data_IF_148496550736
#
_entry.id   IF_148496550736
#
_cell.length_a   1.000
_cell.length_b   1.000
_cell.length_c   1.000
_cell.angle_alpha   90.00
_cell.angle_beta   90.00
_cell.angle_gamma   90.00
#
_symmetry.space_group_name_H-M   'P 1'
#
loop_
_entity.id
_entity.type
_entity.pdbx_description
1 polymer ?
#
# COMPACT_ATOMS: atom_id res chain seq x y z
N UNK A 1 4.48 -29.68 -7.38
CA UNK A 1 3.86 -30.37 -6.10
C UNK A 1 4.89 -31.66 -5.86
N UNK A 2 5.32 -31.14 -4.37
CA UNK A 2 6.51 -32.24 -4.04
C UNK A 2 5.71 -33.25 -3.14
N UNK A 3 5.94 -35.09 -3.69
CA UNK A 3 5.38 -35.81 -2.68
C UNK A 3 6.39 -36.35 -2.28
N UNK A 4 5.67 -35.72 -0.16
CA UNK A 4 6.18 -36.46 0.38
C UNK A 4 5.38 -37.27 1.47
N UNK A 5 5.43 -38.38 0.18
CA UNK A 5 4.36 -39.15 0.93
C UNK A 5 5.27 -40.72 1.29
N UNK A 6 6.59 -40.28 1.75
CA UNK A 6 7.18 -41.90 1.67
C UNK A 6 8.56 -42.15 3.38
N UNK A 7 8.03 -40.88 4.33
CA UNK A 7 8.69 -41.50 5.33
C UNK A 7 7.41 -41.51 6.07
N UNK A 8 7.45 -42.75 6.83
CA UNK A 8 7.66 -43.08 8.15
C UNK A 8 5.83 -43.65 9.02
N UNK A 9 4.83 -44.45 8.33
CA UNK A 9 4.28 -45.32 8.91
C UNK A 9 4.75 -45.56 10.11
N UNK A 10 5.72 -46.13 10.24
CA UNK A 10 6.54 -46.38 11.91
C UNK A 10 6.25 -45.42 13.33
N UNK A 11 6.18 -44.05 12.88
CA UNK A 11 6.12 -42.76 13.63
C UNK A 11 5.11 -42.92 13.56
N UNK A 12 3.65 -43.12 12.82
CA UNK A 12 2.21 -43.05 12.86
C UNK A 12 1.86 -43.71 13.79
N UNK A 13 2.25 -44.98 13.70
CA UNK A 13 1.65 -45.71 14.63
C UNK A 13 2.28 -45.70 16.27
N UNK A 14 3.16 -45.32 16.44
CA UNK A 14 3.84 -45.01 17.84
C UNK A 14 3.10 -43.71 18.26
N UNK A 15 2.87 -42.48 17.80
CA UNK A 15 2.37 -41.14 18.09
C UNK A 15 1.05 -41.90 18.45
N UNK A 16 0.19 -42.35 17.44
CA UNK A 16 -1.19 -43.27 17.40
C UNK A 16 -1.45 -43.82 18.93
N UNK A 17 -0.57 -44.59 19.37
CA UNK A 17 -0.34 -45.29 20.50
C UNK A 17 -0.26 -44.91 21.92
N UNK A 18 0.30 -43.74 21.91
CA UNK A 18 0.91 -42.46 22.87
C UNK A 18 -0.28 -41.79 23.25
N UNK A 19 -0.73 -40.92 21.76
CA UNK A 19 -1.65 -40.09 22.21
C UNK A 19 -3.17 -41.16 21.23
N UNK A 20 -4.16 -41.00 22.37
CA UNK A 20 -5.39 -41.59 22.03
C UNK A 20 -5.85 -40.79 20.95
N UNK A 21 -5.64 -40.19 19.51
CA UNK A 21 -5.96 -39.25 19.02
C UNK A 21 -6.97 -39.65 18.54
N UNK A 22 -8.41 -39.31 19.10
CA UNK A 22 -9.53 -39.52 18.26
C UNK A 22 -9.66 -39.25 16.93
N UNK A 23 -10.43 -40.28 16.07
CA UNK A 23 -10.82 -40.37 14.50
C UNK A 23 -11.11 -39.13 14.13
N UNK A 24 -11.26 -37.47 14.16
CA UNK A 24 -11.73 -36.45 13.60
C UNK A 24 -10.58 -35.98 13.25
N UNK A 25 -9.78 -36.31 12.29
CA UNK A 25 -8.90 -35.34 11.59
C UNK A 25 -9.34 -34.57 10.45
N UNK A 26 -10.26 -33.58 10.46
CA UNK A 26 -9.80 -32.48 9.75
C UNK A 26 -8.83 -32.24 9.30
N UNK A 27 -8.27 -32.22 7.76
CA UNK A 27 -7.26 -32.02 7.14
C UNK A 27 -6.64 -30.68 7.22
N UNK A 28 -6.08 -30.47 8.62
CA UNK A 28 -5.31 -29.22 8.56
C UNK A 28 -4.25 -29.01 7.77
N UNK A 29 -4.72 -28.59 6.65
CA UNK A 29 -3.92 -27.80 5.57
C UNK A 29 -3.28 -25.83 6.72
N UNK A 30 -1.66 -25.82 6.56
CA UNK A 30 -1.33 -24.76 6.85
C UNK A 30 -1.52 -23.80 6.13
N UNK A 31 -2.47 -23.97 4.65
CA UNK A 31 -2.77 -23.07 3.65
C UNK A 31 -3.90 -22.55 3.51
N UNK A 32 -5.15 -23.19 4.16
CA UNK A 32 -6.36 -22.37 4.50
C UNK A 32 -5.88 -21.26 5.84
N UNK A 33 -4.80 -20.86 5.66
CA UNK A 33 -5.36 -19.11 6.08
C UNK A 33 -5.97 -18.17 5.49
N UNK A 34 -7.54 -18.37 6.21
CA UNK A 34 -8.46 -17.46 6.06
C UNK A 34 -8.73 -17.47 4.47
N UNK A 35 -9.79 -17.56 3.98
CA UNK A 35 -11.13 -17.32 2.59
C UNK A 35 -11.14 -15.90 2.44
N UNK A 36 -10.77 -15.87 0.60
CA UNK A 36 -10.59 -14.76 -0.19
C UNK A 36 -12.03 -14.42 0.21
N UNK A 37 -13.05 -14.91 0.55
CA UNK A 37 -14.63 -14.70 1.15
C UNK A 37 -14.57 -13.46 2.14
N UNK A 38 -13.61 -13.16 3.21
CA UNK A 38 -13.16 -12.42 3.96
C UNK A 38 -12.80 -11.01 3.69
N UNK A 39 -11.79 -10.97 2.49
CA UNK A 39 -11.40 -10.38 1.82
C UNK A 39 -13.00 -9.49 0.96
N UNK A 40 -13.90 -10.04 0.82
CA UNK A 40 -15.03 -9.35 -0.32
C UNK A 40 -15.56 -8.49 0.86
N UNK A 41 -15.90 -9.34 2.13
CA UNK A 41 -16.39 -8.54 3.36
C UNK A 41 -15.87 -7.18 4.12
N UNK A 42 -14.52 -7.31 3.47
CA UNK A 42 -13.57 -6.10 4.20
C UNK A 42 -13.59 -4.77 3.20
N UNK A 43 -13.96 -5.09 1.83
CA UNK A 43 -13.96 -4.62 0.36
C UNK A 43 -15.11 -2.95 1.01
N UNK A 44 -16.53 -4.00 1.57
CA UNK A 44 -17.54 -2.97 1.79
C UNK A 44 -17.47 -2.20 3.35
N UNK A 45 -16.79 -2.73 4.32
CA UNK A 45 -16.12 -2.18 5.33
C UNK A 45 -15.26 -0.88 5.07
N UNK A 46 -14.39 -1.48 4.27
CA UNK A 46 -13.63 0.00 3.61
C UNK A 46 -14.37 1.04 2.94
N UNK A 47 -15.39 0.63 2.50
CA UNK A 47 -16.10 1.79 1.68
C UNK A 47 -16.99 2.46 2.49
N UNK A 48 -17.41 1.57 3.96
CA UNK A 48 -18.13 2.41 4.91
C UNK A 48 -17.54 3.33 5.70
N UNK A 49 -16.19 3.74 5.46
CA UNK A 49 -15.46 4.12 6.18
C UNK A 49 -16.24 5.86 6.37
N UNK A 50 -16.43 6.67 7.15
CA UNK A 50 -17.38 7.42 6.73
C UNK A 50 -16.56 9.00 6.29
N UNK A 51 -15.16 8.85 5.95
CA UNK A 51 -14.77 9.65 4.02
C UNK A 51 -15.55 9.37 3.28
N UNK A 52 -16.48 8.40 2.78
CA UNK A 52 -16.90 8.30 1.48
C UNK A 52 -18.22 8.62 1.56
N UNK A 53 -19.12 9.31 2.24
CA UNK A 53 -20.00 10.07 2.18
C UNK A 53 -20.33 10.97 1.07
N UNK A 54 -21.31 10.59 0.68
CA UNK A 54 -21.66 11.26 -0.85
C UNK A 54 -21.63 12.71 -0.44
N UNK A 55 -22.39 13.23 0.59
CA UNK A 55 -22.02 14.92 1.29
C UNK A 55 -20.67 15.08 1.25
N UNK A 56 -19.57 14.50 1.80
CA UNK A 56 -18.36 15.02 1.74
C UNK A 56 -17.38 14.95 0.84
N UNK A 57 -17.66 13.91 -0.42
CA UNK A 57 -17.20 13.73 -1.89
C UNK A 57 -16.33 14.82 -2.21
N UNK A 58 -17.05 16.23 -2.46
CA UNK A 58 -16.73 17.30 -3.33
C UNK A 58 -15.28 18.10 -2.62
N UNK A 59 -15.08 17.68 -1.23
CA UNK A 59 -14.26 18.94 -0.46
C UNK A 59 -13.14 17.27 -0.70
N UNK A 60 -13.35 16.16 -0.18
CA UNK A 60 -12.41 15.23 -0.74
C UNK A 60 -11.47 14.87 -1.74
N UNK A 61 -12.35 15.28 -2.90
CA UNK A 61 -12.25 15.19 -4.57
C UNK A 61 -11.12 16.29 -4.52
N UNK A 62 -12.03 17.33 -3.66
CA UNK A 62 -10.57 19.29 -4.14
C UNK A 62 -9.92 19.25 -3.32
N UNK A 63 -9.53 18.21 -1.93
CA UNK A 63 -8.23 17.58 -1.17
C UNK A 63 -7.18 17.14 -1.99
N UNK A 64 -7.71 16.08 -2.76
CA UNK A 64 -6.77 14.74 -3.46
C UNK A 64 -6.34 15.90 -4.61
N UNK A 65 -7.01 16.33 -5.57
CA UNK A 65 -6.35 17.20 -6.43
C UNK A 65 -5.44 18.31 -5.60
N UNK A 66 -5.41 18.92 -4.94
CA UNK A 66 -4.81 19.96 -4.20
C UNK A 66 -3.51 19.03 -3.91
N UNK A 67 -3.60 18.47 -3.20
CA UNK A 67 -2.45 17.74 -2.83
C UNK A 67 -1.41 16.90 -3.92
N UNK A 68 -2.67 16.31 -4.77
CA UNK A 68 -1.88 15.71 -6.28
C UNK A 68 -1.03 16.97 -6.80
N UNK A 69 -1.31 17.52 -7.12
CA UNK A 69 -0.59 19.20 -7.54
C UNK A 69 0.42 19.69 -6.97
N UNK A 70 0.41 19.84 -5.63
CA UNK A 70 1.43 19.90 -4.41
C UNK A 70 2.79 19.42 -4.63
N UNK A 71 2.06 18.20 -4.28
CA UNK A 71 2.95 16.26 -4.33
C UNK A 71 3.47 16.35 -5.99
N UNK A 72 3.29 16.97 -6.82
CA UNK A 72 3.66 16.95 -8.10
C UNK A 72 4.66 17.69 -8.73
N UNK A 73 4.65 19.02 -7.65
CA UNK A 73 5.47 20.31 -7.74
C UNK A 73 6.25 19.85 -7.09
N UNK A 74 6.38 19.53 -5.81
CA UNK A 74 7.15 19.23 -4.74
C UNK A 74 8.63 18.42 -5.41
N UNK A 75 7.76 17.21 -6.00
CA UNK A 75 8.61 16.09 -6.56
C UNK A 75 9.51 16.67 -7.92
N UNK A 76 8.76 17.40 -8.59
CA UNK A 76 9.44 17.97 -9.64
C UNK A 76 10.77 18.86 -8.90
N UNK A 77 10.55 19.50 -7.89
CA UNK A 77 11.40 20.86 -7.46
C UNK A 77 12.66 19.77 -7.34
N UNK A 78 12.44 18.71 -6.29
CA UNK A 78 13.18 18.11 -5.78
C UNK A 78 14.36 17.66 -6.69
N UNK A 79 13.62 16.60 -7.94
CA UNK A 79 14.17 15.78 -9.14
C UNK A 79 15.35 17.13 -9.40
N UNK A 80 14.50 18.34 -9.88
CA UNK A 80 15.58 19.29 -10.74
C UNK A 80 16.41 19.73 -9.50
N UNK A 81 16.33 19.65 -8.74
CA UNK A 81 17.53 19.92 -7.57
C UNK A 81 18.48 18.92 -7.25
N UNK A 82 17.96 17.67 -7.62
CA UNK A 82 19.21 16.47 -7.38
C UNK A 82 19.56 16.58 -8.88
N UNK A 83 19.31 16.61 -10.18
CA UNK A 83 19.65 16.98 -11.31
C UNK A 83 20.69 18.10 -11.14
N UNK A 84 20.29 19.17 -10.96
CA UNK A 84 21.40 20.30 -10.87
C UNK A 84 22.57 20.31 -9.59
N UNK A 85 22.39 20.09 -8.58
CA UNK A 85 23.46 19.99 -7.67
C UNK A 85 23.79 18.73 -6.85
N UNK A 86 24.53 17.55 -7.75
CA UNK A 86 25.45 16.77 -7.58
C UNK A 86 25.67 15.92 -5.86
N UNK A 87 25.83 17.26 -5.09
CA UNK A 87 26.63 17.34 -3.99
C UNK A 87 25.75 17.49 -2.46
N UNK A 88 24.83 18.27 -3.13
CA UNK A 88 23.65 18.19 -1.68
C UNK A 88 22.98 16.91 -0.81
N UNK A 89 23.89 16.93 0.37
CA UNK A 89 22.79 15.97 1.08
C UNK A 89 21.31 16.20 0.97
N UNK A 90 20.74 15.46 0.46
CA UNK A 90 18.83 15.54 0.93
C UNK A 90 18.42 15.23 2.76
N UNK A 91 17.59 16.39 2.90
CA UNK A 91 17.11 16.08 3.87
C UNK A 91 16.21 14.84 3.97
N UNK A 92 16.42 13.89 4.15
CA UNK A 92 15.10 12.70 4.27
C UNK A 92 14.33 12.82 5.71
N UNK A 93 13.17 13.00 5.52
CA UNK A 93 11.96 13.13 6.62
C UNK A 93 12.38 12.44 7.95
N UNK A 94 13.43 11.10 7.67
CA UNK A 94 14.26 10.47 8.80
C UNK A 94 15.82 10.31 8.24
N UNK A 95 16.81 10.60 8.99
CA UNK A 95 18.23 10.48 9.36
C UNK A 95 18.34 9.18 8.87
N UNK A 96 18.56 8.16 8.67
CA UNK A 96 19.03 6.96 8.22
C UNK A 96 20.48 7.19 8.02
N UNK A 97 21.55 6.35 8.83
CA UNK A 97 22.99 5.82 8.19
C UNK A 97 22.72 5.28 7.99
N UNK A 98 23.27 4.96 6.75
CA UNK A 98 23.57 3.69 5.56
C UNK A 98 25.13 3.68 5.71
N UNK A 99 25.84 2.29 6.42
CA UNK A 99 26.96 2.57 6.96
C UNK A 99 27.75 1.29 5.77
N UNK A 100 26.71 0.48 4.86
CA UNK A 100 27.43 -0.88 3.95
C UNK A 100 26.98 -0.20 2.29
N UNK A 101 26.14 0.84 2.58
CA UNK A 101 26.07 1.33 1.23
C UNK A 101 27.01 2.48 0.62
N UNK A 102 27.53 2.40 -0.72
CA UNK A 102 28.73 3.61 -1.55
C UNK A 102 27.65 4.69 -2.12
N UNK A 103 28.44 5.76 -1.70
CA UNK A 103 27.56 7.22 -2.00
C UNK A 103 27.13 7.25 -3.13
N UNK A 104 27.99 6.32 -4.63
CA UNK A 104 26.75 6.24 -5.83
C UNK A 104 25.91 5.82 -6.13
N UNK A 105 25.79 4.36 -5.41
CA UNK A 105 25.12 3.43 -5.53
C UNK A 105 23.53 3.94 -4.52
N UNK A 106 23.61 4.74 -3.61
CA UNK A 106 22.93 5.59 -3.00
C UNK A 106 21.79 6.60 -3.65
N UNK A 107 22.87 7.39 -4.43
CA UNK A 107 22.42 8.51 -5.43
C UNK A 107 21.81 7.74 -6.54
N UNK A 108 22.42 6.61 -7.28
CA UNK A 108 21.29 5.81 -8.39
C UNK A 108 20.11 5.52 -7.74
N UNK A 109 19.89 4.89 -6.88
CA UNK A 109 18.87 4.33 -6.24
C UNK A 109 17.76 5.70 -5.60
N UNK A 110 18.33 6.88 -5.30
CA UNK A 110 17.19 7.84 -4.75
C UNK A 110 16.81 8.19 -6.27
N UNK A 111 17.34 8.57 -7.34
CA UNK A 111 17.00 8.93 -8.57
C UNK A 111 15.84 8.43 -9.48
N UNK A 112 16.41 6.76 -8.60
CA UNK A 112 15.16 6.01 -9.68
C UNK A 112 13.70 6.14 -8.85
N UNK A 113 14.10 6.29 -7.33
CA UNK A 113 12.94 6.10 -6.35
C UNK A 113 11.97 7.42 -6.78
N UNK A 114 12.85 8.33 -7.22
CA UNK A 114 12.19 10.29 -7.27
C UNK A 114 11.13 10.28 -8.43
N UNK A 115 12.30 9.31 -9.73
CA UNK A 115 11.86 9.07 -11.02
C UNK A 115 10.48 8.40 -10.87
N UNK A 116 9.95 6.86 -9.47
CA UNK A 116 8.94 6.40 -10.04
C UNK A 116 8.14 6.89 -9.54
N UNK A 117 8.47 7.78 -7.74
CA UNK A 117 7.12 8.27 -7.43
C UNK A 117 6.91 9.68 -7.87
N UNK A 118 7.29 10.25 -9.29
CA UNK A 118 7.02 11.39 -9.78
C UNK A 118 6.11 10.95 -11.16
N UNK A 119 6.64 9.66 -11.71
CA UNK A 119 5.37 8.81 -12.64
C UNK A 119 4.50 8.48 -11.94
N UNK A 120 4.24 8.08 -10.84
CA UNK A 120 3.24 7.43 -9.87
C UNK A 120 1.98 8.81 -9.59
N UNK A 121 2.72 9.72 -9.34
CA UNK A 121 2.22 11.57 -8.81
C UNK A 121 1.57 11.97 -10.41
N UNK A 122 2.33 11.91 -11.86
CA UNK A 122 2.01 12.05 -12.79
C UNK A 122 0.47 11.09 -13.39
N UNK A 123 0.54 10.33 -13.09
CA UNK A 123 0.01 8.74 -13.61
C UNK A 123 -1.70 9.18 -12.69
N UNK A 124 -1.83 9.82 -11.38
CA UNK A 124 -2.77 10.33 -10.30
C UNK A 124 -3.24 11.19 -11.07
N UNK A 125 -2.40 12.70 -11.21
CA UNK A 125 -3.40 13.77 -11.72
C UNK A 125 -3.91 13.23 -13.28
N UNK A 126 -3.46 12.43 -14.19
CA UNK A 126 -3.65 12.09 -15.27
C UNK A 126 -5.43 11.19 -14.98
N UNK A 127 -5.08 9.86 -13.97
CA UNK A 127 -6.37 9.57 -13.95
C UNK A 127 -7.43 10.18 -13.32
N UNK A 128 -6.97 11.57 -12.29
CA UNK A 128 -8.12 12.45 -11.80
C UNK A 128 -8.78 13.09 -13.18
N UNK A 129 -7.87 14.41 -13.84
CA UNK A 129 -8.61 14.65 -15.16
C UNK A 129 -9.18 13.74 -16.13
N UNK A 130 -9.05 12.37 -16.37
CA UNK A 130 -9.66 11.56 -17.55
C UNK A 130 -10.42 10.90 -16.33
N UNK A 131 -10.93 10.42 -15.23
CA UNK A 131 -11.76 9.97 -14.54
C UNK A 131 -11.55 8.74 -14.87
N UNK A 132 -10.29 8.28 -15.00
CA UNK A 132 -9.95 6.76 -15.53
C UNK A 132 -9.29 6.52 -13.63
N UNK A 133 -10.30 5.58 -13.02
CA UNK A 133 -9.79 5.08 -11.75
C UNK A 133 -8.90 4.06 -12.32
N UNK A 134 -8.43 3.02 -13.20
CA UNK A 134 -7.48 2.58 -13.78
C UNK A 134 -6.28 2.91 -13.46
N UNK A 135 -5.69 4.30 -14.31
CA UNK A 135 -4.89 5.25 -13.83
C UNK A 135 -3.98 5.95 -12.71
N UNK A 136 -5.27 5.83 -12.01
CA UNK A 136 -5.42 5.93 -10.30
C UNK A 136 -4.05 4.63 -9.61
N UNK A 137 -4.73 4.05 -10.25
CA UNK A 137 -3.61 2.19 -9.61
C UNK A 137 -2.22 2.41 -9.18
N UNK A 138 -1.45 2.88 -10.36
CA UNK A 138 0.11 2.37 -9.84
C UNK A 138 0.26 3.88 -8.89
N UNK A 139 -0.28 4.96 -8.57
CA UNK A 139 -0.36 5.34 -8.00
C UNK A 139 -0.60 4.80 -6.07
N UNK A 140 -1.49 4.31 -6.03
CA UNK A 140 -1.65 3.28 -4.65
C UNK A 140 -1.32 2.44 -4.51
N UNK A 141 -0.49 1.70 -5.57
CA UNK A 141 0.05 0.51 -5.57
C UNK A 141 1.50 1.06 -5.00
N UNK A 142 2.20 1.93 -5.75
CA UNK A 142 3.76 2.42 -5.22
C UNK A 142 3.39 3.21 -3.46
N UNK A 143 2.56 3.46 -3.69
CA UNK A 143 2.54 4.46 -1.81
C UNK A 143 1.98 3.16 -1.07
N UNK A 144 1.35 2.50 -1.58
CA UNK A 144 0.80 1.13 -0.59
C UNK A 144 2.31 0.16 -0.05
N UNK A 145 3.18 0.43 -0.72
CA UNK A 145 4.41 -1.01 -1.11
C UNK A 145 4.96 0.31 0.44
N UNK A 146 5.33 1.58 -0.65
CA UNK A 146 6.15 2.66 0.46
C UNK A 146 5.65 2.60 1.88
N UNK A 147 4.40 2.56 2.04
CA UNK A 147 3.80 2.98 3.18
C UNK A 147 3.95 1.65 4.18
N UNK A 148 3.47 0.81 3.43
CA UNK A 148 4.35 -1.40 4.18
C UNK A 148 5.21 -1.13 4.97
N UNK A 149 6.39 -0.40 3.63
CA UNK A 149 7.87 -1.16 4.28
C UNK A 149 7.80 0.10 5.43
N UNK A 150 7.77 1.49 5.09
CA UNK A 150 7.99 2.11 6.33
C UNK A 150 6.80 1.96 7.71
N UNK A 151 6.09 1.35 7.51
CA UNK A 151 5.41 0.44 8.75
C UNK A 151 6.20 -0.48 9.10
N UNK A 152 6.83 -1.39 8.43
CA UNK A 152 7.83 -2.58 8.96
C UNK A 152 8.79 -2.28 9.48
N UNK A 153 9.18 -1.17 8.86
CA UNK A 153 10.55 -0.66 9.22
C UNK A 153 10.30 0.05 10.97
N UNK A 154 9.53 1.13 10.89
CA UNK A 154 9.13 1.59 12.44
C UNK A 154 8.44 0.60 13.35
N UNK A 155 8.14 0.15 12.73
CA UNK A 155 7.68 -1.13 13.90
C UNK A 155 8.83 -1.89 14.70
N UNK A 156 9.54 -2.29 13.79
CA UNK A 156 11.22 -2.98 13.64
C UNK A 156 11.82 -1.85 14.94
N UNK A 157 12.04 -0.63 14.66
CA UNK A 157 12.62 0.33 15.48
C UNK A 157 11.93 0.41 16.63
N UNK A 158 10.81 0.24 16.96
CA UNK A 158 10.35 0.66 18.04
C UNK A 158 10.31 -0.86 18.75
N UNK A 159 9.92 -2.06 18.26
CA UNK A 159 10.28 -3.61 18.97
C UNK A 159 11.78 -3.42 19.15
N UNK A 160 12.18 -3.59 18.53
CA UNK A 160 14.05 -3.38 18.99
C UNK A 160 14.49 -2.00 20.17
N UNK A 161 13.79 -1.37 20.61
CA UNK A 161 13.94 0.07 21.39
C UNK A 161 14.77 1.22 20.85
N UNK A 162 14.89 1.66 19.61
CA UNK A 162 16.05 2.27 18.58
C UNK A 162 15.55 3.26 18.68
N UNK A 163 14.05 3.87 18.63
CA UNK A 163 13.39 4.88 18.56
C UNK A 163 12.59 5.54 19.89
N UNK A 164 12.52 6.09 20.24
CA UNK A 164 11.55 6.94 20.95
C UNK A 164 10.30 6.96 20.24
N UNK A 165 9.31 6.91 21.27
CA UNK A 165 7.86 7.19 20.26
C UNK A 165 7.58 8.32 19.90
N UNK A 166 8.22 9.50 18.82
CA UNK A 166 8.31 10.37 18.68
C UNK A 166 6.43 10.71 18.13
N UNK A 167 6.17 11.65 18.50
CA UNK A 167 4.23 12.00 18.47
C UNK A 167 4.53 12.10 16.38
N UNK A 168 5.76 12.99 16.22
CA UNK A 168 5.71 13.91 14.97
C UNK A 168 5.78 12.82 13.45
N UNK A 169 6.40 12.05 14.32
CA UNK A 169 6.44 10.35 13.03
C UNK A 169 5.05 9.76 12.91
N UNK A 170 4.43 9.63 14.09
CA UNK A 170 3.53 9.01 14.20
C UNK A 170 2.03 10.04 13.28
N UNK A 171 2.16 11.06 13.49
CA UNK A 171 1.51 11.67 12.69
C UNK A 171 1.83 12.06 11.15
N UNK A 172 2.85 11.99 10.87
CA UNK A 172 3.36 12.07 9.55
C UNK A 172 3.02 10.77 9.11
N UNK A 173 2.75 9.63 9.19
CA UNK A 173 2.51 8.07 8.89
C UNK A 173 1.34 7.89 9.01
N UNK A 174 0.45 8.78 9.79
CA UNK A 174 -1.65 8.44 10.15
C UNK A 174 -1.67 9.69 8.80
N UNK A 175 -1.70 10.75 8.71
CA UNK A 175 -1.87 11.39 7.51
C UNK A 175 -1.10 11.07 6.16
N UNK A 176 -0.23 10.12 6.12
CA UNK A 176 -0.20 9.72 5.01
C UNK A 176 -1.06 8.24 4.60
N UNK A 177 -1.84 7.68 5.84
CA UNK A 177 -2.61 6.43 5.12
C UNK A 177 -4.32 7.15 5.36
N UNK A 178 -4.41 8.44 5.91
CA UNK A 178 -5.83 9.04 5.35
C UNK A 178 -5.68 9.46 4.08
N UNK A 179 -4.62 10.04 3.35
CA UNK A 179 -4.27 10.45 2.19
C UNK A 179 -4.56 9.69 1.27
N UNK A 180 -3.70 8.46 1.37
CA UNK A 180 -4.18 7.04 0.57
C UNK A 180 -5.63 6.67 0.61
N UNK A 181 -6.12 6.68 1.69
CA UNK A 181 -7.36 6.49 2.37
C UNK A 181 -8.52 7.41 1.16
N UNK A 182 -8.15 8.65 1.18
CA UNK A 182 -9.03 9.41 0.39
C UNK A 182 -8.53 9.60 -1.19
N UNK A 183 -7.98 8.95 -1.62
CA UNK A 183 -7.51 8.54 -3.03
C UNK A 183 -8.25 7.28 -3.18
N UNK A 184 -8.17 6.15 -2.70
CA UNK A 184 -8.44 5.15 -2.68
C UNK A 184 -10.45 5.28 -2.75
N UNK A 185 -10.73 6.53 -1.88
CA UNK A 185 -11.91 6.96 -2.01
C UNK A 185 -12.63 7.26 -2.87
N UNK A 186 -12.01 8.47 -3.77
CA UNK A 186 -12.10 9.02 -4.92
C UNK A 186 -11.57 7.86 -6.15
N UNK A 187 -11.04 6.40 -6.43
CA UNK A 187 -11.02 5.75 -7.23
C UNK A 187 -12.11 4.96 -7.01
N UNK A 188 -13.01 4.78 -5.67
CA UNK A 188 -13.79 3.76 -6.07
C UNK A 188 -15.72 4.45 -6.38
N UNK A 189 -15.45 5.67 -5.89
CA UNK A 189 -16.85 6.35 -6.27
C UNK A 189 -16.65 6.68 -8.18
N UNK A 190 -14.95 7.06 -8.50
CA UNK A 190 -15.13 7.04 -9.86
C UNK A 190 -15.65 5.29 -10.61
N UNK A 191 -15.35 4.61 -10.26
CA UNK A 191 -15.22 3.03 -10.40
C UNK A 191 -17.01 2.87 -10.06
N UNK A 192 -17.67 3.54 -9.44
CA UNK A 192 -19.27 3.28 -9.12
C UNK A 192 -19.77 4.09 -10.01
N UNK A 193 -19.27 5.11 -10.32
CA UNK A 193 -20.26 6.26 -11.12
C UNK A 193 -19.95 5.68 -12.86
N UNK A 194 -18.95 5.20 -13.28
CA UNK A 194 -18.66 4.72 -14.36
C UNK A 194 -19.61 3.36 -14.53
N UNK A 195 -19.71 2.40 -13.45
CA UNK A 195 -20.70 1.30 -13.53
C UNK A 195 -21.63 1.49 -14.02
N UNK A 196 -22.39 2.58 -13.50
CA UNK A 196 -23.67 3.18 -13.46
C UNK A 196 -24.11 3.68 -14.58
N UNK A 197 -23.08 4.82 -15.22
CA UNK A 197 -23.12 5.00 -16.92
C UNK A 197 -23.13 4.01 -17.93
N UNK A 198 -22.28 2.87 -17.62
CA UNK A 198 -22.61 1.68 -18.59
C UNK A 198 -24.08 0.52 -18.82
N UNK A 199 -23.88 0.53 -17.32
CA UNK A 199 -25.18 -0.16 -17.07
C UNK A 199 -26.80 0.77 -17.71
N UNK A 200 -26.91 2.33 -17.54
CA UNK A 200 -27.69 3.12 -18.28
C UNK A 200 -27.48 2.97 -19.76
N UNK A 201 -26.14 2.81 -20.40
CA UNK A 201 -26.34 2.78 -21.82
C UNK A 201 -26.51 1.32 -22.21
N UNK A 202 -26.23 0.59 -21.58
CA UNK A 202 -26.65 -1.22 -21.92
C UNK A 202 -28.34 -1.21 -21.88
N UNK A 203 -28.82 -0.59 -20.94
CA UNK A 203 -30.48 -0.70 -20.75
C UNK A 203 -30.90 -0.04 -22.15
N UNK A 204 -30.62 1.27 -22.70
CA UNK A 204 -31.17 2.03 -23.94
C UNK A 204 -30.90 1.48 -24.84
N UNK A 205 -30.18 0.25 -25.27
CA UNK A 205 -30.01 -0.54 -26.27
C UNK A 205 -30.95 -1.63 -25.97
#
# INVERSE_FOLDING_TARGET
MFELQHITTRIRTLLRRTFHLSSNYDTYSIWTFCPMTNWNQLKPVLQSCNLCRVESFPIVFWLVVLLSVFGTCSNCYELMKVWSCPCTKLAMWRQRHFYVLKHWTLRKARLLSLAIILIAWLMLIYGIVTISPYAMSPWILVTSIVLTMECFLWSFDVLTGRLPLDPQTLLSLVLHVIFVAMVCCVKSVFELALGEHVEHSLRII
#
